data_IF_489537592458
#
_entry.id   IF_489537592458
#
_cell.length_a   1.000
_cell.length_b   1.000
_cell.length_c   1.000
_cell.angle_alpha   90.00
_cell.angle_beta   90.00
_cell.angle_gamma   90.00
#
_symmetry.space_group_name_H-M   'P 1'
#
loop_
_entity.id
_entity.type
_entity.pdbx_description
1 polymer ?
#
# COMPACT_ATOMS: atom_id res chain seq x y z
N UNK A 1 -15.24 35.67 -10.34
CA UNK A 1 -13.53 36.26 -10.24
C UNK A 1 -12.69 34.96 -11.11
N UNK A 2 -12.17 35.79 -11.94
CA UNK A 2 -11.15 35.12 -12.33
C UNK A 2 -10.07 34.57 -11.69
N UNK A 3 -9.76 33.59 -11.58
CA UNK A 3 -8.64 33.04 -10.37
C UNK A 3 -7.25 33.06 -10.71
N UNK A 4 -6.88 33.48 -12.67
CA UNK A 4 -6.04 32.73 -13.48
C UNK A 4 -6.06 31.29 -13.58
N UNK A 5 -6.69 30.84 -13.31
CA UNK A 5 -6.05 29.03 -13.45
C UNK A 5 -6.52 29.34 -15.03
N UNK A 6 -5.51 28.47 -15.59
CA UNK A 6 -5.46 28.18 -17.13
C UNK A 6 -5.43 26.67 -17.35
N UNK A 7 -5.05 25.76 -16.28
CA UNK A 7 -5.51 24.14 -16.55
C UNK A 7 -5.66 23.75 -15.49
N UNK A 8 -6.54 22.80 -15.55
CA UNK A 8 -6.45 21.78 -14.29
C UNK A 8 -6.24 19.91 -14.99
N UNK A 9 -5.55 19.59 -13.80
CA UNK A 9 -5.42 18.15 -14.14
C UNK A 9 -5.89 17.45 -12.86
N UNK A 10 -6.02 16.32 -13.38
CA UNK A 10 -7.17 15.44 -12.41
C UNK A 10 -6.48 14.24 -12.66
N UNK A 11 -6.51 13.23 -11.20
CA UNK A 11 -6.14 11.57 -11.87
C UNK A 11 -7.12 10.94 -10.99
N UNK A 12 -8.14 10.50 -11.46
CA UNK A 12 -9.43 9.66 -10.63
C UNK A 12 -9.21 8.81 -10.68
N UNK A 13 -9.75 8.07 -9.33
CA UNK A 13 -9.07 6.90 -9.01
C UNK A 13 -9.94 5.57 -9.57
N UNK A 14 -9.29 4.33 -9.81
CA UNK A 14 -9.51 3.42 -10.24
C UNK A 14 -10.81 2.96 -9.97
N UNK A 15 -11.82 2.65 -10.92
CA UNK A 15 -13.17 2.00 -10.42
C UNK A 15 -13.63 1.01 -9.29
N UNK A 16 -12.17 0.38 -9.42
CA UNK A 16 -12.27 -0.58 -8.11
C UNK A 16 -12.53 -0.05 -7.17
N UNK A 17 -12.36 1.21 -6.78
CA UNK A 17 -12.16 2.25 -5.03
C UNK A 17 -13.00 2.85 -5.00
N UNK A 18 -14.21 2.32 -5.90
CA UNK A 18 -15.45 3.14 -5.64
C UNK A 18 -16.37 2.04 -5.08
N UNK A 19 -17.52 2.45 -4.10
CA UNK A 19 -18.37 1.72 -3.27
C UNK A 19 -19.15 0.48 -4.04
N UNK A 20 -19.97 1.68 -5.53
CA UNK A 20 -20.33 1.16 -6.85
C UNK A 20 -19.06 1.36 -7.45
N UNK A 21 -19.14 0.11 -8.48
CA UNK A 21 -18.85 0.18 -10.05
C UNK A 21 -19.44 1.40 -10.58
N UNK A 22 -18.78 2.89 -11.01
CA UNK A 22 -19.56 4.29 -11.77
C UNK A 22 -18.58 4.40 -12.94
N UNK A 23 -19.10 4.98 -13.94
CA UNK A 23 -18.25 5.89 -14.97
C UNK A 23 -18.82 7.13 -14.78
N UNK A 24 -19.44 8.06 -13.96
CA UNK A 24 -20.11 9.61 -14.11
C UNK A 24 -19.37 10.38 -14.39
N UNK A 25 -18.37 10.27 -13.40
CA UNK A 25 -16.80 11.20 -13.36
C UNK A 25 -16.52 11.32 -14.49
N UNK A 26 -15.81 10.37 -15.33
CA UNK A 26 -14.99 9.85 -16.58
C UNK A 26 -16.08 10.76 -17.83
N UNK A 27 -17.30 10.34 -17.56
CA UNK A 27 -18.63 11.03 -18.92
C UNK A 27 -18.88 12.27 -18.43
N UNK A 28 -18.48 12.54 -17.20
CA UNK A 28 -18.54 14.46 -16.52
C UNK A 28 -17.93 15.00 -17.62
N UNK A 29 -16.63 14.49 -17.10
CA UNK A 29 -15.13 14.92 -17.42
C UNK A 29 -14.76 15.36 -19.13
N UNK A 30 -15.30 14.29 -19.76
CA UNK A 30 -15.60 14.14 -21.40
C UNK A 30 -16.11 15.00 -21.78
N UNK A 31 -17.46 15.29 -21.27
CA UNK A 31 -18.50 16.23 -21.37
C UNK A 31 -18.08 17.64 -21.48
N UNK A 32 -17.23 18.20 -20.28
CA UNK A 32 -16.48 19.09 -20.04
C UNK A 32 -15.64 19.43 -20.84
N UNK A 33 -14.99 18.81 -21.75
CA UNK A 33 -13.87 19.13 -22.36
C UNK A 33 -12.38 18.05 -22.05
N UNK A 34 -12.45 17.50 -21.35
CA UNK A 34 -11.46 17.03 -20.64
C UNK A 34 -10.78 15.89 -21.26
N UNK A 35 -9.51 15.79 -21.59
CA UNK A 35 -8.97 15.26 -22.28
C UNK A 35 -8.05 14.23 -21.69
N UNK A 36 -7.82 12.86 -22.38
CA UNK A 36 -7.09 12.07 -21.28
C UNK A 36 -5.64 11.80 -21.76
N UNK A 37 -4.45 12.75 -20.78
CA UNK A 37 -3.09 13.01 -21.48
C UNK A 37 -1.92 11.71 -20.83
N UNK A 38 -2.50 10.90 -19.94
CA UNK A 38 -1.94 9.66 -19.52
C UNK A 38 -2.53 8.51 -18.98
N UNK A 39 -2.28 7.64 -19.14
CA UNK A 39 -3.06 6.58 -18.62
C UNK A 39 -2.16 5.21 -17.77
N UNK A 40 -2.42 4.63 -16.81
CA UNK A 40 -1.59 4.31 -15.91
C UNK A 40 -2.28 2.62 -15.31
N UNK A 41 -1.80 1.43 -15.55
CA UNK A 41 -2.08 0.44 -15.44
C UNK A 41 -2.20 0.16 -14.18
N UNK A 42 -3.27 -0.37 -13.53
CA UNK A 42 -2.86 -0.86 -11.95
C UNK A 42 -3.61 -2.13 -12.05
N UNK A 43 -2.31 -3.01 -11.05
CA UNK A 43 -2.96 -4.63 -10.66
C UNK A 43 -3.12 -4.47 -9.27
N UNK A 44 -4.16 -5.65 -9.28
CA UNK A 44 -4.45 -6.35 -8.24
C UNK A 44 -4.61 -7.77 -7.99
N UNK A 45 -4.41 -8.49 -6.63
CA UNK A 45 -4.61 -9.63 -6.51
C UNK A 45 -6.13 -9.84 -5.75
N UNK A 46 -6.70 -10.99 -6.46
CA UNK A 46 -7.42 -11.64 -6.23
C UNK A 46 -8.00 -12.34 -4.54
N UNK A 47 -8.94 -11.59 -3.52
CA UNK A 47 -8.77 -12.68 -2.41
C UNK A 47 -9.77 -13.09 -1.84
N UNK A 48 -10.69 -13.41 -3.04
CA UNK A 48 -12.27 -13.94 -3.26
C UNK A 48 -12.06 -15.39 -3.25
N UNK A 49 -10.75 -15.66 -3.15
CA UNK A 49 -10.13 -17.67 -3.50
C UNK A 49 -10.24 -17.77 -1.60
N UNK A 50 -10.41 -19.42 -1.96
CA UNK A 50 -9.81 -20.25 -0.79
C UNK A 50 -8.45 -19.56 -0.33
N UNK A 51 -8.16 -19.82 0.77
CA UNK A 51 -6.82 -19.31 1.39
C UNK A 51 -5.85 -20.46 1.24
N UNK A 52 -5.75 -21.55 1.00
CA UNK A 52 -5.55 -22.52 0.91
C UNK A 52 -4.64 -22.33 -1.01
N UNK A 53 -5.38 -22.28 -1.33
CA UNK A 53 -5.57 -21.79 -3.16
C UNK A 53 -4.36 -20.70 -3.08
N UNK A 54 -4.89 -19.09 -2.44
CA UNK A 54 -4.36 -18.08 -2.70
C UNK A 54 -2.49 -18.56 -2.75
N UNK A 55 -1.95 -18.98 -2.00
CA UNK A 55 -0.60 -19.08 -2.02
C UNK A 55 -0.48 -20.32 -3.17
N UNK A 56 -1.06 -20.73 -3.79
CA UNK A 56 -0.48 -21.35 -5.30
C UNK A 56 -1.22 -20.55 -6.38
N UNK A 57 -1.86 -19.60 -6.01
CA UNK A 57 -2.14 -18.91 -7.18
C UNK A 57 -0.81 -17.79 -7.62
N UNK A 58 -0.27 -17.64 -6.76
CA UNK A 58 1.26 -16.61 -6.99
C UNK A 58 2.77 -17.21 -8.37
N UNK A 59 3.29 -16.76 -8.91
CA UNK A 59 4.12 -17.43 -9.30
C UNK A 59 5.23 -18.13 -8.50
N UNK A 60 5.51 -19.25 -9.54
CA UNK A 60 6.65 -20.12 -8.46
C UNK A 60 7.80 -19.66 -7.44
N UNK A 61 7.83 -18.12 -8.11
CA UNK A 61 9.46 -17.15 -7.27
C UNK A 61 8.96 -17.25 -5.79
N UNK A 62 7.67 -16.31 -6.22
CA UNK A 62 6.86 -15.87 -4.82
C UNK A 62 6.60 -16.82 -3.77
N UNK A 63 5.96 -18.18 -4.35
CA UNK A 63 5.57 -18.77 -3.34
C UNK A 63 7.19 -19.59 -2.85
N UNK A 64 8.13 -19.49 -3.78
CA UNK A 64 9.27 -19.98 -2.65
C UNK A 64 10.09 -19.40 -1.66
N UNK A 65 9.75 -17.91 -2.15
CA UNK A 65 10.49 -16.94 -1.18
C UNK A 65 9.66 -16.74 0.02
N UNK A 66 8.61 -17.37 -0.06
CA UNK A 66 7.31 -17.23 1.16
C UNK A 66 7.93 -18.00 1.97
N UNK A 67 8.03 -19.55 1.50
CA UNK A 67 8.33 -20.48 2.89
C UNK A 67 9.46 -20.20 2.66
N UNK A 68 10.75 -19.86 2.32
CA UNK A 68 11.68 -19.45 3.11
C UNK A 68 11.93 -18.37 3.41
N UNK A 69 11.26 -17.45 3.92
CA UNK A 69 11.30 -17.06 4.75
C UNK A 69 10.21 -16.99 5.87
N UNK A 70 9.44 -18.00 6.14
CA UNK A 70 8.39 -19.01 6.78
C UNK A 70 9.47 -20.07 7.63
N UNK A 71 10.41 -20.94 6.74
CA UNK A 71 11.67 -21.60 7.53
C UNK A 71 12.72 -20.70 8.06
N UNK A 72 12.91 -19.61 7.59
CA UNK A 72 13.53 -18.40 8.36
C UNK A 72 13.26 -17.66 9.84
N UNK A 73 11.90 -18.68 9.99
CA UNK A 73 11.88 -17.63 11.39
C UNK A 73 11.30 -16.66 11.37
N UNK A 74 10.61 -15.99 9.91
CA UNK A 74 9.87 -14.70 9.89
C UNK A 74 8.71 -14.46 10.76
N UNK A 75 7.82 -13.83 10.91
CA UNK A 75 6.51 -13.47 12.01
C UNK A 75 5.86 -12.82 11.39
N UNK A 76 4.88 -13.04 10.51
CA UNK A 76 3.82 -11.88 9.96
C UNK A 76 2.98 -11.41 11.47
N UNK A 77 2.74 -10.15 11.32
CA UNK A 77 1.81 -9.19 12.51
C UNK A 77 0.90 -8.21 12.02
N UNK A 78 -0.43 -8.55 12.34
CA UNK A 78 -1.13 -7.28 11.97
C UNK A 78 -0.90 -6.55 13.15
N UNK A 79 -1.31 -5.07 12.95
CA UNK A 79 -1.33 -4.20 14.18
C UNK A 79 -2.58 -3.01 13.38
N UNK A 80 -3.54 -3.39 14.53
CA UNK A 80 -5.10 -2.73 14.40
C UNK A 80 -4.79 -1.32 15.17
N UNK A 81 -4.07 -0.86 16.31
CA UNK A 81 -3.78 0.21 16.58
C UNK A 81 -2.38 0.75 17.19
N UNK A 82 -1.71 0.91 16.24
CA UNK A 82 -0.11 1.25 16.31
C UNK A 82 -0.09 2.28 17.09
N UNK A 83 0.89 1.71 18.74
CA UNK A 83 1.42 2.14 19.22
C UNK A 83 2.53 3.98 18.59
N UNK A 84 2.81 4.61 19.71
CA UNK A 84 3.68 5.81 19.02
C UNK A 84 5.37 5.25 18.54
N UNK A 85 5.91 4.43 19.34
CA UNK A 85 6.88 3.22 19.03
C UNK A 85 6.66 2.45 17.67
N UNK A 86 5.74 1.67 17.48
CA UNK A 86 5.42 0.86 16.47
C UNK A 86 5.30 2.33 14.99
N UNK A 87 4.57 2.84 15.58
CA UNK A 87 4.47 4.33 14.10
C UNK A 87 6.38 4.64 13.95
N UNK A 88 6.80 5.12 14.78
CA UNK A 88 7.86 5.82 14.50
C UNK A 88 8.54 4.46 14.14
N UNK A 89 8.82 3.27 14.38
CA UNK A 89 9.54 2.50 14.03
C UNK A 89 8.96 2.33 12.48
N UNK A 90 7.58 2.41 11.82
CA UNK A 90 7.10 2.09 10.90
C UNK A 90 7.83 3.92 9.70
N UNK A 91 8.20 4.69 10.04
CA UNK A 91 8.57 6.17 9.31
C UNK A 91 9.84 5.76 9.50
N UNK A 92 10.61 5.23 10.12
CA UNK A 92 12.27 5.09 9.90
C UNK A 92 13.10 4.33 8.71
N UNK A 93 11.77 3.19 9.15
CA UNK A 93 11.95 1.93 8.39
C UNK A 93 11.39 2.32 6.94
N UNK A 94 10.44 3.32 6.53
CA UNK A 94 10.24 4.08 5.18
C UNK A 94 11.20 5.13 4.90
N UNK A 95 11.42 5.67 5.58
CA UNK A 95 12.33 6.94 5.06
C UNK A 95 13.75 5.85 4.81
N UNK A 96 14.13 5.12 5.77
CA UNK A 96 15.69 4.23 5.30
C UNK A 96 15.15 3.86 3.88
N UNK A 97 14.22 2.87 3.67
CA UNK A 97 13.74 2.66 2.13
C UNK A 97 13.72 3.09 1.24
N UNK A 98 13.23 4.45 1.46
CA UNK A 98 12.73 5.43 0.04
C UNK A 98 14.48 6.23 -0.34
N UNK A 99 15.34 6.47 1.01
CA UNK A 99 16.51 7.22 0.88
C UNK A 99 17.42 6.08 -0.17
N UNK A 100 17.23 4.33 0.05
CA UNK A 100 18.13 3.74 -0.28
C UNK A 100 17.78 3.78 -1.72
N UNK A 101 16.57 4.22 -2.30
CA UNK A 101 16.08 4.31 -3.45
C UNK A 101 16.09 5.88 -4.26
N UNK A 102 16.76 6.76 -3.70
CA UNK A 102 17.35 8.20 -4.15
C UNK A 102 16.09 8.83 -4.19
N UNK A 103 14.71 8.48 -3.39
CA UNK A 103 14.09 9.37 -3.09
C UNK A 103 12.81 9.58 -1.66
N UNK A 104 12.17 10.31 -1.12
CA UNK A 104 11.64 10.64 -0.23
C UNK A 104 10.36 10.33 -0.13
N UNK A 105 9.46 9.86 0.80
CA UNK A 105 8.45 9.39 1.29
C UNK A 105 7.73 10.52 0.49
N UNK A 106 6.11 10.19 -0.12
CA UNK A 106 5.35 11.47 -1.14
C UNK A 106 4.45 12.12 0.09
N UNK A 107 4.19 11.82 1.09
CA UNK A 107 4.15 12.08 2.24
C UNK A 107 4.73 12.24 3.14
N UNK A 108 4.58 13.63 4.23
CA UNK A 108 5.90 13.82 5.67
C UNK A 108 4.83 13.03 6.77
N UNK A 109 5.84 13.03 8.15
CA UNK A 109 5.33 12.11 9.16
C UNK A 109 3.84 12.78 9.24
N UNK A 110 3.61 13.71 10.20
CA UNK A 110 2.80 14.40 10.69
C UNK A 110 1.18 14.45 9.45
N UNK A 111 1.32 14.31 8.18
CA UNK A 111 0.55 13.87 7.03
C UNK A 111 0.08 12.54 7.02
N UNK A 112 0.57 12.25 7.60
CA UNK A 112 0.80 10.25 7.89
C UNK A 112 -0.23 9.70 9.20
N UNK A 113 0.44 10.29 9.76
CA UNK A 113 -0.34 10.71 11.63
C UNK A 113 -1.46 11.79 11.39
N UNK A 114 -1.72 12.37 10.33
CA UNK A 114 -2.85 13.28 10.46
C UNK A 114 -4.51 11.72 9.98
N UNK A 115 -3.79 11.22 8.72
CA UNK A 115 -4.90 10.70 8.34
C UNK A 115 -4.95 9.28 8.80
N UNK A 116 -4.03 9.13 9.70
CA UNK A 116 -3.83 7.62 10.78
C UNK A 116 -5.32 8.18 12.16
N UNK A 117 -5.26 9.30 12.42
CA UNK A 117 -6.22 10.21 13.11
C UNK A 117 -7.29 10.14 12.71
N UNK A 118 -7.14 10.70 11.68
CA UNK A 118 -8.96 11.46 9.99
C UNK A 118 -9.71 9.63 10.37
N UNK A 119 -9.16 8.59 9.65
CA UNK A 119 -9.52 7.59 9.43
C UNK A 119 -9.39 6.38 9.69
N UNK A 120 -8.77 5.94 11.18
CA UNK A 120 -8.23 5.11 11.74
C UNK A 120 -9.01 3.34 11.14
N UNK A 121 -10.35 3.65 11.09
CA UNK A 121 -10.78 2.12 10.83
C UNK A 121 -10.49 1.79 9.57
N UNK A 122 -10.20 2.58 8.74
CA UNK A 122 -9.33 2.44 6.96
C UNK A 122 -8.29 1.53 6.96
N UNK A 123 -7.31 2.20 8.01
CA UNK A 123 -5.66 1.80 8.05
C UNK A 123 -5.51 0.74 8.60
N UNK A 124 -5.00 -0.51 8.35
CA UNK A 124 -4.36 -1.54 8.88
C UNK A 124 -2.73 -1.22 8.06
N UNK A 125 -1.88 -1.86 9.27
CA UNK A 125 -0.64 -1.63 9.38
C UNK A 125 -0.34 -3.20 9.32
N UNK A 126 0.57 -3.50 8.90
CA UNK A 126 0.88 -5.40 8.75
C UNK A 126 2.61 -5.30 8.87
N UNK A 127 2.90 -5.94 9.59
CA UNK A 127 4.26 -5.66 9.83
C UNK A 127 4.76 -6.70 9.94
N UNK A 128 6.69 -7.17 9.05
CA UNK A 128 7.33 -8.62 9.57
C UNK A 128 8.00 -8.73 10.62
N UNK A 129 8.41 -9.34 11.62
CA UNK A 129 9.39 -9.26 12.71
C UNK A 129 10.47 -10.46 12.19
N UNK A 130 11.40 -10.15 12.63
CA UNK A 130 12.80 -10.90 12.33
C UNK A 130 13.85 -10.93 13.80
N UNK A 131 13.76 -12.06 14.60
CA UNK A 131 14.43 -12.27 16.13
C UNK A 131 14.32 -10.73 17.02
N UNK A 132 12.82 -10.71 16.96
CA UNK A 132 12.55 -9.42 18.07
C UNK A 132 12.07 -8.45 17.08
N UNK A 133 13.02 -7.85 15.90
CA UNK A 133 12.50 -6.74 15.59
C UNK A 133 11.70 -6.27 14.60
N UNK A 134 10.71 -5.25 13.91
CA UNK A 134 10.52 -5.07 12.57
C UNK A 134 11.31 -4.66 11.47
N UNK A 135 11.23 -5.24 10.49
CA UNK A 135 11.91 -5.81 9.82
C UNK A 135 11.60 -5.08 8.18
N UNK A 136 10.28 -4.86 7.96
CA UNK A 136 9.26 -4.74 6.84
C UNK A 136 8.09 -4.46 7.69
N UNK A 137 7.08 -3.81 6.26
CA UNK A 137 6.32 -3.21 7.06
C UNK A 137 5.22 -2.75 5.70
N UNK A 138 3.85 -2.91 5.64
CA UNK A 138 3.11 -2.42 4.72
C UNK A 138 1.70 -1.59 5.55
N UNK A 139 1.03 -0.55 5.07
CA UNK A 139 0.48 0.24 5.20
C UNK A 139 -0.90 0.31 4.13
N UNK A 140 -1.89 -0.86 4.37
CA UNK A 140 -3.19 -0.69 4.10
C UNK A 140 -4.16 0.21 3.84
N UNK A 141 -4.72 0.80 3.11
CA UNK A 141 -6.36 2.02 3.12
C UNK A 141 -7.48 0.45 2.44
N UNK A 142 -8.09 0.24 3.26
CA UNK A 142 -9.91 -0.19 3.11
C UNK A 142 -10.45 0.74 2.33
N UNK A 143 -10.42 1.22 1.05
CA UNK A 143 -11.24 1.73 -0.03
C UNK A 143 -12.38 1.67 0.22
N UNK A 144 -12.88 0.22 0.36
CA UNK A 144 -14.35 0.31 0.58
C UNK A 144 -14.66 -1.34 0.85
N UNK A 145 -15.93 -1.98 0.59
CA UNK A 145 -16.38 -3.61 1.69
C UNK A 145 -15.48 -4.77 0.93
N UNK A 146 -14.42 -4.30 -0.33
CA UNK A 146 -13.92 -5.73 -1.49
C UNK A 146 -12.58 -5.06 -1.72
N UNK A 147 -12.58 -3.82 -1.69
CA UNK A 147 -10.65 -3.29 -2.29
C UNK A 147 -10.22 -2.89 -1.01
N UNK A 148 -8.69 -2.67 -0.89
CA UNK A 148 -7.83 -2.71 -0.33
C UNK A 148 -6.57 -2.54 -1.05
N UNK A 149 -5.86 -1.26 -0.68
CA UNK A 149 -5.06 -0.71 -1.40
C UNK A 149 -3.90 -0.63 -0.55
N UNK A 150 -2.81 -1.18 -0.90
CA UNK A 150 -1.43 -1.50 -0.59
C UNK A 150 -1.19 -0.10 -0.66
N UNK A 151 -0.68 0.97 0.22
CA UNK A 151 -0.21 1.90 -0.20
C UNK A 151 1.37 2.58 0.22
N UNK A 152 1.30 1.74 1.27
CA UNK A 152 3.27 1.77 1.49
C UNK A 152 3.35 1.01 2.19
N UNK A 153 4.45 0.32 1.48
CA UNK A 153 5.37 -0.90 1.45
C UNK A 153 7.34 -0.35 1.40
N UNK A 154 7.96 -1.27 2.60
CA UNK A 154 8.90 -0.96 3.21
C UNK A 154 9.38 -1.82 3.78
N UNK A 155 10.82 -2.64 3.17
CA UNK A 155 12.01 -3.25 4.32
C UNK A 155 13.42 -2.22 4.39
N UNK A 156 13.82 -2.95 5.40
CA UNK A 156 15.19 -2.22 6.01
C UNK A 156 16.05 -3.36 5.03
N UNK A 157 17.59 -2.60 4.31
CA UNK A 157 18.05 -3.70 3.27
C UNK A 157 18.98 -4.76 3.90
N UNK A 158 19.24 -4.35 4.61
CA UNK A 158 20.50 -5.69 5.55
C UNK A 158 19.18 -6.84 5.63
N UNK A 159 18.22 -6.78 5.78
CA UNK A 159 17.02 -7.82 5.59
C UNK A 159 16.70 -8.28 4.36
N UNK A 160 17.03 -7.40 3.27
CA UNK A 160 16.10 -7.90 1.85
C UNK A 160 16.53 -9.13 1.87
N UNK A 161 17.45 -10.37 2.19
CA UNK A 161 17.93 -11.47 1.78
C UNK A 161 16.90 -12.24 2.36
N UNK A 162 16.42 -11.97 3.74
CA UNK A 162 15.20 -12.63 4.21
C UNK A 162 14.36 -12.77 3.33
N UNK A 163 13.44 -12.07 2.39
CA UNK A 163 12.63 -11.96 1.48
C UNK A 163 11.19 -11.33 2.38
N UNK A 164 11.24 -10.90 3.31
CA UNK A 164 10.26 -9.99 3.91
C UNK A 164 9.36 -9.57 3.20
N UNK A 165 9.62 -9.01 2.29
CA UNK A 165 8.50 -8.37 1.21
C UNK A 165 7.26 -9.54 0.60
N UNK A 166 7.86 -10.33 0.04
CA UNK A 166 6.72 -11.67 -0.37
C UNK A 166 6.10 -12.41 0.70
N UNK A 167 6.45 -11.97 1.50
CA UNK A 167 5.77 -12.67 3.19
C UNK A 167 4.60 -11.53 3.92
N UNK A 168 4.83 -10.41 3.64
CA UNK A 168 4.29 -9.14 3.95
C UNK A 168 2.69 -9.33 2.94
N UNK A 169 2.80 -9.33 1.58
CA UNK A 169 2.21 -9.41 0.66
C UNK A 169 1.60 -11.07 0.76
#
# INVERSE_FOLDING_TARGET
HDIGINQIRLTPPPVIYNEFPEQQLDFALQRKGFEVVRTELTQGVRLDIPEDELLGSFVNKTRTAFRRAEKLGLKFRVIENPTQAEFDRFWEILVENRAGLGVTPAHNRKEIELLHNLVPENLMMAVVEYEGQIISLIWNFGCNSRTVLEFYMAHQEPFQKLRPVPFLT
#
